data_IF_987081589754
#
_entry.id   IF_987081589754
#
_cell.length_a   1.000
_cell.length_b   1.000
_cell.length_c   1.000
_cell.angle_alpha   90.00
_cell.angle_beta   90.00
_cell.angle_gamma   90.00
#
_symmetry.space_group_name_H-M   'P 1'
#
loop_
_entity.id
_entity.type
_entity.pdbx_description
1 polymer ?
#
# COMPACT_ATOMS: atom_id res chain seq x y z
N UNK A 1 -8.51 -10.71 22.93
CA UNK A 1 -8.52 -11.60 21.19
C UNK A 1 -7.32 -11.58 21.20
N UNK A 2 -6.33 -12.68 20.43
CA UNK A 2 -5.14 -12.80 20.38
C UNK A 2 -5.06 -12.43 18.62
N UNK A 3 -4.04 -12.02 18.10
CA UNK A 3 -3.81 -12.36 16.14
C UNK A 3 -3.02 -14.18 17.07
N UNK A 4 -3.30 -15.13 15.84
CA UNK A 4 -2.66 -16.15 15.55
C UNK A 4 -1.57 -15.85 14.65
N UNK A 5 -0.14 -15.29 14.82
CA UNK A 5 0.84 -15.39 13.86
C UNK A 5 0.93 -17.31 13.61
N UNK A 6 1.54 -17.49 12.49
CA UNK A 6 1.68 -19.10 12.59
C UNK A 6 3.16 -18.84 13.04
N UNK A 7 3.83 -20.08 13.18
CA UNK A 7 5.15 -20.18 13.62
C UNK A 7 6.11 -20.15 12.98
N UNK A 8 5.42 -20.96 12.09
CA UNK A 8 6.99 -21.31 10.92
C UNK A 8 6.72 -20.03 9.42
N UNK A 9 7.72 -19.23 9.61
CA UNK A 9 6.97 -18.34 8.32
C UNK A 9 8.82 -17.91 7.90
N UNK A 10 9.39 -17.85 6.95
CA UNK A 10 9.81 -16.90 6.48
C UNK A 10 10.39 -15.29 6.50
N UNK A 11 9.21 -14.98 5.88
CA UNK A 11 8.91 -13.42 5.63
C UNK A 11 7.73 -13.01 6.90
N UNK A 12 8.45 -12.24 7.15
CA UNK A 12 7.65 -11.66 8.62
C UNK A 12 6.39 -11.18 8.31
N UNK A 13 6.52 -9.79 6.97
CA UNK A 13 5.65 -9.94 5.56
C UNK A 13 6.06 -9.29 4.94
N UNK A 14 4.84 -9.70 3.70
CA UNK A 14 4.41 -9.70 2.65
C UNK A 14 3.56 -8.72 1.62
N UNK A 15 4.28 -7.61 1.16
CA UNK A 15 3.56 -6.59 0.10
C UNK A 15 3.11 -7.17 -1.21
N UNK A 16 2.21 -6.83 -1.87
CA UNK A 16 1.85 -6.90 -2.95
C UNK A 16 2.12 -5.05 -3.39
N UNK A 17 2.86 -5.02 -4.58
CA UNK A 17 2.74 -3.43 -4.55
C UNK A 17 3.56 -2.70 -6.26
N UNK A 18 3.38 -1.80 -6.80
CA UNK A 18 4.07 -1.20 -7.78
C UNK A 18 5.10 -0.56 -6.98
N UNK A 19 6.05 -1.29 -7.44
CA UNK A 19 7.21 0.04 -7.18
C UNK A 19 7.68 0.90 -8.37
N UNK A 20 8.29 2.66 -7.70
CA UNK A 20 8.47 3.22 -8.41
C UNK A 20 9.57 3.85 -7.94
N UNK A 21 10.29 5.49 -8.23
CA UNK A 21 11.16 6.43 -7.85
C UNK A 21 10.65 7.59 -7.35
N UNK A 22 10.83 8.04 -6.13
CA UNK A 22 10.82 9.32 -5.91
C UNK A 22 12.08 10.17 -6.23
N UNK A 23 11.90 11.78 -6.84
CA UNK A 23 12.46 12.41 -7.35
C UNK A 23 12.38 13.40 -6.48
N UNK A 24 13.25 13.73 -5.46
CA UNK A 24 13.64 14.92 -4.48
C UNK A 24 14.43 15.94 -4.73
N UNK A 25 14.42 17.08 -4.85
CA UNK A 25 15.52 18.30 -5.38
C UNK A 25 16.51 18.43 -4.21
N UNK A 26 17.88 18.75 -4.46
CA UNK A 26 18.87 18.82 -3.68
C UNK A 26 18.21 19.98 -2.21
N UNK A 27 18.67 20.58 -1.16
CA UNK A 27 18.44 21.64 -0.74
C UNK A 27 16.92 22.01 -0.67
N UNK A 28 16.12 21.53 -0.57
CA UNK A 28 14.37 21.72 -0.07
C UNK A 28 14.37 23.14 -1.45
N UNK A 29 14.78 22.85 -2.90
CA UNK A 29 14.76 23.97 -3.34
C UNK A 29 13.59 23.52 -4.24
N UNK A 30 12.69 24.21 -5.21
CA UNK A 30 11.09 23.71 -5.74
C UNK A 30 12.20 23.32 -7.32
N UNK A 31 11.51 22.26 -7.49
CA UNK A 31 11.93 21.41 -9.00
C UNK A 31 12.13 22.19 -10.22
N UNK A 32 11.62 23.06 -10.33
CA UNK A 32 12.43 24.35 -11.61
C UNK A 32 12.87 24.87 -11.27
N UNK A 33 13.82 25.23 -10.18
CA UNK A 33 15.17 25.63 -9.40
C UNK A 33 16.34 24.97 -9.61
N UNK A 34 15.92 23.48 -9.69
CA UNK A 34 17.13 22.36 -9.51
C UNK A 34 17.40 21.57 -10.43
N UNK A 35 18.95 21.27 -10.50
CA UNK A 35 19.53 20.00 -11.83
C UNK A 35 20.15 19.12 -10.91
N UNK A 36 19.57 18.93 -9.69
CA UNK A 36 19.87 17.86 -8.76
C UNK A 36 18.97 17.55 -7.79
N UNK A 37 18.71 16.42 -7.75
CA UNK A 37 18.06 15.60 -7.40
C UNK A 37 18.27 13.97 -6.88
N UNK A 38 17.90 13.75 -5.51
CA UNK A 38 18.07 12.76 -4.94
C UNK A 38 16.34 11.47 -5.63
N UNK A 39 17.28 10.41 -5.50
CA UNK A 39 16.36 9.34 -6.19
C UNK A 39 16.31 7.99 -4.99
N UNK A 40 15.21 8.11 -4.67
CA UNK A 40 14.76 6.41 -3.96
C UNK A 40 13.97 5.79 -4.25
N UNK A 41 13.81 4.58 -4.29
CA UNK A 41 13.05 3.51 -4.35
C UNK A 41 11.60 3.69 -3.58
N UNK A 42 10.34 3.46 -4.41
CA UNK A 42 9.72 3.49 -3.14
C UNK A 42 8.29 3.57 -3.48
N UNK A 43 7.79 3.06 -2.30
CA UNK A 43 5.83 2.74 -2.51
C UNK A 43 5.60 2.61 -1.46
N UNK A 44 4.30 2.84 -1.19
CA UNK A 44 3.25 3.02 0.24
C UNK A 44 3.62 1.34 0.76
N UNK A 45 3.57 0.50 0.29
CA UNK A 45 3.82 -0.67 0.67
C UNK A 45 5.58 -0.73 1.20
N UNK A 46 5.89 -0.97 0.36
CA UNK A 46 7.44 -0.89 0.42
C UNK A 46 7.82 0.03 1.89
N UNK A 47 7.31 1.18 2.38
CA UNK A 47 7.74 1.88 3.22
C UNK A 47 7.19 1.06 4.68
N UNK A 48 6.33 0.12 4.66
CA UNK A 48 5.53 -0.64 5.41
C UNK A 48 6.76 -1.69 6.11
N UNK A 49 6.97 -2.30 4.82
CA UNK A 49 8.45 -3.16 4.90
C UNK A 49 9.79 -2.95 5.20
N UNK A 50 10.02 -1.85 4.60
CA UNK A 50 11.40 -0.93 5.69
C UNK A 50 11.10 -1.07 7.06
N UNK A 51 10.25 -0.54 7.47
CA UNK A 51 10.30 -0.79 9.23
C UNK A 51 10.53 -2.16 9.71
N UNK A 52 9.75 -2.97 9.14
CA UNK A 52 9.73 -4.34 9.63
C UNK A 52 11.24 -4.95 9.27
N UNK A 53 12.11 -5.04 7.98
CA UNK A 53 13.13 -5.04 7.84
C UNK A 53 14.84 -4.48 8.52
N UNK A 54 14.05 -3.10 8.94
CA UNK A 54 15.12 -2.17 9.85
C UNK A 54 14.91 -2.86 11.46
N UNK A 55 13.93 -3.62 11.89
CA UNK A 55 13.94 -4.79 12.74
C UNK A 55 14.52 -6.24 12.45
N UNK A 56 15.30 -6.15 11.51
CA UNK A 56 15.64 -7.62 11.39
C UNK A 56 14.88 -8.76 10.68
N UNK A 57 13.72 -8.32 10.56
CA UNK A 57 12.87 -9.42 9.94
C UNK A 57 13.06 -9.26 8.08
N UNK A 58 13.26 -10.60 7.85
CA UNK A 58 13.45 -11.27 6.30
C UNK A 58 11.70 -10.24 5.95
N UNK A 59 11.45 -9.44 4.77
CA UNK A 59 10.44 -9.32 4.32
C UNK A 59 10.46 -9.19 2.74
N UNK A 60 8.96 -9.29 1.90
CA UNK A 60 8.93 -9.53 0.81
C UNK A 60 8.27 -8.60 -0.19
N UNK A 61 8.53 -8.00 -1.33
CA UNK A 61 7.64 -7.25 -2.42
C UNK A 61 6.87 -8.51 -3.65
N UNK A 62 6.01 -8.00 -3.32
CA UNK A 62 5.39 -8.86 -4.97
C UNK A 62 4.92 -7.78 -5.45
N UNK A 63 5.72 -8.01 -7.21
CA UNK A 63 5.71 -6.66 -7.95
C UNK A 63 6.14 -7.54 -8.93
N UNK A 64 6.47 -5.97 -9.87
CA UNK A 64 6.58 -6.38 -11.22
C UNK A 64 7.61 -5.74 -12.08
N UNK A 65 8.47 -5.93 -12.95
CA UNK A 65 9.54 -4.82 -13.37
C UNK A 65 9.98 -4.85 -15.04
N UNK A 66 9.97 -3.54 -15.01
CA UNK A 66 10.55 -3.47 -16.93
C UNK A 66 11.95 -4.12 -16.80
N UNK A 67 11.94 -5.10 -17.87
CA UNK A 67 13.06 -5.48 -18.24
C UNK A 67 14.05 -4.75 -18.90
N UNK A 68 15.26 -4.92 -18.44
CA UNK A 68 16.49 -3.92 -18.49
C UNK A 68 16.48 -3.23 -18.15
N UNK A 69 15.79 -1.94 -17.64
CA UNK A 69 15.20 -0.69 -17.06
C UNK A 69 16.62 -0.72 -16.45
N UNK A 70 16.95 0.39 -16.36
CA UNK A 70 17.94 1.40 -15.47
C UNK A 70 17.29 1.39 -14.13
N UNK A 71 16.23 1.67 -13.98
CA UNK A 71 15.19 2.20 -12.78
C UNK A 71 14.72 1.10 -12.43
N UNK A 72 14.63 -0.33 -12.92
CA UNK A 72 14.53 -1.41 -12.40
C UNK A 72 15.43 -1.94 -11.95
N UNK A 73 16.34 -1.54 -12.40
CA UNK A 73 17.90 -2.38 -11.43
C UNK A 73 18.46 -1.63 -10.38
N UNK A 74 17.69 -0.24 -9.82
CA UNK A 74 18.03 0.84 -9.31
C UNK A 74 16.93 0.73 -7.95
N UNK A 75 15.88 0.12 -8.59
CA UNK A 75 14.74 -0.27 -7.34
C UNK A 75 15.29 -1.76 -6.75
N UNK A 76 15.47 -2.49 -7.43
CA UNK A 76 16.19 -3.81 -7.17
C UNK A 76 17.09 -3.86 -6.33
N UNK A 77 18.31 -2.88 -5.96
CA UNK A 77 19.49 -2.69 -5.63
C UNK A 77 18.81 -1.98 -4.11
N UNK A 78 18.52 -1.30 -4.36
CA UNK A 78 17.42 -0.28 -3.40
C UNK A 78 16.81 -1.08 -2.63
N UNK A 79 16.12 -2.07 -2.37
CA UNK A 79 15.62 -3.02 -2.12
C UNK A 79 16.75 -3.96 -1.49
N UNK A 80 17.44 -4.38 -2.28
CA UNK A 80 18.66 -5.63 -1.79
C UNK A 80 19.56 -4.83 -0.47
N UNK A 81 19.42 -3.33 -0.17
CA UNK A 81 20.18 -2.68 0.32
C UNK A 81 19.38 -2.85 1.49
N UNK A 82 18.32 -2.42 1.36
CA UNK A 82 17.13 -2.42 2.50
C UNK A 82 17.06 -3.58 3.09
N UNK A 83 17.41 -4.90 2.85
CA UNK A 83 17.55 -6.24 3.08
C UNK A 83 15.83 -7.14 2.76
N UNK A 84 15.62 -6.39 1.64
CA UNK A 84 13.67 -6.51 1.38
C UNK A 84 14.05 -7.51 -0.07
N UNK A 85 13.62 -8.86 0.23
CA UNK A 85 13.55 -9.45 -1.00
C UNK A 85 12.69 -9.07 -1.59
N UNK A 86 12.45 -9.53 -3.15
CA UNK A 86 11.40 -9.78 -4.11
C UNK A 86 11.22 -10.42 -4.95
N UNK A 87 10.02 -10.85 -5.14
CA UNK A 87 9.44 -11.79 -6.27
C UNK A 87 8.52 -11.19 -7.47
N UNK A 88 8.64 -10.96 -8.61
CA UNK A 88 8.06 -11.48 -9.38
C UNK A 88 8.68 -11.41 -11.20
N UNK A 89 8.06 -10.93 -12.12
CA UNK A 89 8.29 -11.34 -13.74
C UNK A 89 8.70 -9.58 -13.97
N UNK A 90 9.59 -9.99 -14.81
CA UNK A 90 10.08 -9.03 -15.55
C UNK A 90 9.41 -8.67 -17.06
N UNK A 91 8.66 -7.70 -17.33
CA UNK A 91 7.94 -7.46 -18.69
C UNK A 91 8.61 -6.53 -19.70
N UNK A 92 8.42 -6.69 -20.76
CA UNK A 92 9.58 -6.17 -22.02
C UNK A 92 8.14 -4.94 -21.70
N UNK A 93 9.03 -3.91 -22.24
CA UNK A 93 9.27 -2.31 -22.19
C UNK A 93 7.89 -2.26 -23.11
N UNK A 94 8.06 -2.72 -24.44
CA UNK A 94 7.26 -2.71 -25.11
C UNK A 94 7.38 -1.22 -25.84
N UNK A 95 8.54 -0.97 -26.35
CA UNK A 95 8.98 0.28 -26.84
C UNK A 95 8.88 1.72 -26.24
N UNK A 96 9.11 3.06 -26.69
CA UNK A 96 9.54 4.43 -26.15
C UNK A 96 7.74 5.02 -25.32
N UNK A 97 6.86 4.25 -25.70
CA UNK A 97 5.59 4.19 -25.03
C UNK A 97 4.70 3.10 -24.28
N UNK A 98 5.91 2.36 -24.13
CA UNK A 98 5.47 1.07 -23.33
C UNK A 98 5.21 1.52 -22.01
N UNK A 99 5.56 0.14 -21.42
CA UNK A 99 6.06 0.27 -19.25
C UNK A 99 7.05 0.76 -18.95
N UNK A 100 7.03 1.50 -17.97
CA UNK A 100 7.77 2.05 -17.07
C UNK A 100 7.40 1.57 -15.79
N UNK A 101 8.31 2.12 -14.74
CA UNK A 101 8.27 2.62 -13.32
C UNK A 101 7.31 4.11 -12.78
N UNK A 102 7.17 4.05 -11.87
CA UNK A 102 5.84 5.62 -11.61
C UNK A 102 7.48 6.66 -11.51
N UNK A 103 7.03 7.33 -11.55
CA UNK A 103 7.87 8.46 -10.87
C UNK A 103 6.74 9.61 -9.69
N UNK A 104 7.30 9.78 -8.94
CA UNK A 104 7.02 10.74 -7.69
C UNK A 104 7.71 11.69 -7.20
N UNK A 105 7.63 13.22 -7.88
CA UNK A 105 8.32 13.67 -7.65
C UNK A 105 7.80 14.87 -6.27
N UNK A 106 8.67 15.13 -5.50
CA UNK A 106 8.22 15.35 -4.18
C UNK A 106 9.29 16.49 -3.67
N UNK A 107 8.23 17.91 -3.56
CA UNK A 107 9.32 19.05 -3.16
C UNK A 107 8.81 19.00 -1.39
N UNK A 108 10.18 18.89 -0.88
CA UNK A 108 9.88 19.64 0.61
C UNK A 108 9.28 20.99 0.83
N UNK A 109 8.57 21.59 1.66
CA UNK A 109 8.16 22.53 2.18
C UNK A 109 9.31 23.50 2.80
N UNK A 110 8.99 24.57 2.21
CA UNK A 110 10.70 25.30 2.96
C UNK A 110 9.78 27.18 3.51
N UNK A 111 9.93 27.69 4.36
CA UNK A 111 9.61 29.06 4.94
C UNK A 111 7.39 28.83 4.62
N UNK A 112 7.50 29.56 3.79
CA UNK A 112 5.98 29.87 3.40
C UNK A 112 5.26 28.78 2.35
N UNK A 113 6.45 28.08 1.64
CA UNK A 113 5.87 27.08 0.40
C UNK A 113 6.05 25.98 1.16
N UNK A 114 4.90 25.31 0.64
CA UNK A 114 4.13 24.25 1.41
C UNK A 114 4.74 23.03 0.79
N UNK A 115 4.96 21.74 1.17
CA UNK A 115 5.40 20.51 0.80
C UNK A 115 4.14 20.15 -0.71
N UNK A 116 4.82 19.34 -1.50
CA UNK A 116 4.27 19.38 -2.82
C UNK A 116 4.80 18.05 -3.66
N UNK A 117 3.28 17.11 -3.98
CA UNK A 117 3.75 15.98 -4.82
C UNK A 117 2.98 15.30 -5.68
N UNK A 118 3.98 15.39 -6.93
CA UNK A 118 3.46 15.02 -7.89
C UNK A 118 3.53 13.62 -8.88
N UNK A 119 2.39 12.96 -9.21
CA UNK A 119 2.60 11.75 -9.15
C UNK A 119 2.39 11.42 -10.65
N UNK A 120 3.69 11.20 -11.13
CA UNK A 120 3.80 10.31 -12.96
C UNK A 120 3.37 8.84 -13.22
N UNK A 121 2.46 8.25 -13.41
CA UNK A 121 2.03 6.97 -13.54
C UNK A 121 1.35 6.58 -15.10
N UNK A 122 1.46 7.37 -15.70
CA UNK A 122 1.49 6.82 -16.83
C UNK A 122 1.92 5.49 -17.85
N UNK A 123 1.79 4.22 -18.25
CA UNK A 123 2.43 3.46 -18.44
C UNK A 123 2.87 2.33 -17.33
N UNK A 124 2.45 2.35 -15.94
CA UNK A 124 3.20 2.27 -15.53
C UNK A 124 3.03 0.39 -14.56
N UNK A 125 3.93 -0.51 -15.23
CA UNK A 125 4.23 -1.61 -14.86
C UNK A 125 3.44 -2.33 -14.24
N UNK A 126 3.04 -1.86 -12.85
CA UNK A 126 2.17 -2.66 -11.71
C UNK A 126 0.84 -2.56 -12.09
N UNK A 127 0.23 -1.85 -12.62
CA UNK A 127 -1.08 -1.87 -13.23
C UNK A 127 -1.67 -2.90 -13.90
N UNK A 128 -0.48 -3.62 -13.95
CA UNK A 128 -0.32 -5.45 -14.81
C UNK A 128 -0.17 -6.66 -14.34
N UNK A 129 -0.04 -6.51 -12.80
CA UNK A 129 -0.02 -7.72 -11.48
C UNK A 129 -1.28 -8.64 -11.92
N UNK A 130 -0.72 -10.04 -12.12
CA UNK A 130 -1.57 -11.25 -11.90
C UNK A 130 -0.91 -12.28 -10.78
N UNK A 131 -1.97 -12.89 -10.36
CA UNK A 131 -1.79 -13.71 -9.48
C UNK A 131 -0.89 -15.23 -10.15
N UNK A 132 -0.98 -15.46 -11.57
CA UNK A 132 -0.28 -16.53 -12.36
C UNK A 132 1.32 -16.09 -12.80
N UNK A 133 1.82 -15.01 -12.08
CA UNK A 133 3.17 -14.63 -12.29
C UNK A 133 3.65 -14.84 -11.14
N UNK A 134 2.84 -15.42 -10.06
CA UNK A 134 3.59 -15.83 -8.51
C UNK A 134 3.42 -17.05 -8.26
N UNK A 135 4.39 -18.20 -7.78
CA UNK A 135 4.40 -19.53 -7.04
C UNK A 135 3.90 -19.09 -5.38
N UNK A 136 2.43 -19.08 -5.84
CA UNK A 136 1.54 -18.97 -4.04
C UNK A 136 2.37 -19.96 -3.08
N UNK A 137 2.31 -21.39 -3.80
CA UNK A 137 2.08 -22.28 -2.77
C UNK A 137 3.35 -22.43 -2.30
N UNK A 138 4.97 -22.38 -3.42
CA UNK A 138 5.85 -21.89 -2.56
C UNK A 138 6.12 -20.80 -1.75
N UNK A 139 5.65 -19.34 -2.07
CA UNK A 139 5.56 -18.46 -1.48
C UNK A 139 4.71 -18.07 -0.21
N UNK A 140 3.91 -18.52 0.38
CA UNK A 140 2.68 -18.91 1.25
C UNK A 140 2.66 -19.92 2.14
N UNK A 141 2.88 -21.12 1.12
CA UNK A 141 2.88 -22.52 1.92
C UNK A 141 4.01 -22.85 2.62
N UNK A 142 5.22 -23.01 1.28
CA UNK A 142 6.64 -23.82 1.95
C UNK A 142 7.69 -22.47 2.75
N UNK A 143 8.09 -21.47 2.15
CA UNK A 143 8.81 -20.88 2.86
C UNK A 143 7.86 -19.67 3.69
N UNK A 144 6.77 -19.42 3.57
CA UNK A 144 5.77 -19.04 4.81
C UNK A 144 5.84 -17.69 5.00
N UNK A 145 4.82 -16.95 4.74
CA UNK A 145 4.38 -15.34 5.01
C UNK A 145 3.76 -15.01 6.49
N UNK A 146 4.08 -14.39 7.60
CA UNK A 146 3.15 -14.21 8.58
C UNK A 146 2.12 -13.12 8.35
N UNK A 147 2.46 -12.25 7.88
CA UNK A 147 1.54 -11.25 7.25
C UNK A 147 1.50 -10.96 5.75
N UNK A 148 0.96 -11.28 5.25
CA UNK A 148 0.32 -10.48 3.62
C UNK A 148 -0.76 -9.49 4.07
N UNK A 149 0.90 -7.72 3.93
CA UNK A 149 -0.42 -6.47 4.08
C UNK A 149 -0.65 -5.78 2.53
N UNK A 150 -1.93 -5.42 2.36
CA UNK A 150 -2.63 -5.07 1.32
C UNK A 150 -2.48 -3.57 1.60
N UNK A 151 -2.79 -2.90 0.67
CA UNK A 151 -3.07 -1.26 0.56
C UNK A 151 -3.99 -1.03 -0.39
N UNK A 152 -4.95 0.10 0.12
CA UNK A 152 -5.87 -0.11 -0.85
C UNK A 152 -5.29 0.93 -1.76
N UNK A 153 -3.95 1.48 -2.06
CA UNK A 153 -3.72 2.02 -3.38
C UNK A 153 -3.58 1.41 -4.15
N UNK A 154 -2.89 -0.35 -3.69
CA UNK A 154 -2.37 -1.33 -5.15
C UNK A 154 -3.88 -1.93 -5.35
N UNK A 155 -4.91 -1.74 -4.58
CA UNK A 155 -6.15 -2.46 -4.59
C UNK A 155 -7.09 -1.67 -5.83
N UNK A 156 -6.97 -0.25 -5.69
CA UNK A 156 -7.45 0.53 -6.44
C UNK A 156 -6.68 0.82 -8.16
N UNK A 157 -6.00 0.63 -8.60
CA UNK A 157 -4.89 0.85 -9.27
C UNK A 157 -5.69 0.63 -10.44
N UNK A 158 -5.88 -0.19 -10.98
CA UNK A 158 -6.54 -0.90 -12.05
C UNK A 158 -7.55 -2.24 -11.61
N UNK A 159 -8.13 -2.48 -12.95
CA UNK A 159 -8.95 -3.86 -12.48
C UNK A 159 -8.08 -5.17 -12.69
N UNK A 160 -6.48 -5.38 -13.06
CA UNK A 160 -5.99 -6.61 -12.46
C UNK A 160 -5.32 -6.43 -11.28
N UNK A 161 -4.42 -5.34 -11.05
CA UNK A 161 -4.53 -5.11 -9.35
C UNK A 161 -5.40 -5.69 -8.29
N UNK A 162 -7.05 -5.11 -8.67
CA UNK A 162 -7.42 -5.13 -7.66
C UNK A 162 -7.94 -6.50 -8.01
N UNK A 163 -8.35 -7.78 -8.67
CA UNK A 163 -8.42 -9.07 -8.85
C UNK A 163 -7.48 -9.44 -8.66
N UNK A 164 -5.94 -9.27 -8.68
CA UNK A 164 -4.85 -9.41 -7.98
C UNK A 164 -5.02 -9.68 -6.37
N UNK A 165 -5.07 -8.14 -5.98
CA UNK A 165 -5.12 -8.30 -4.14
C UNK A 165 -6.35 -9.11 -3.55
N UNK A 166 -7.48 -9.31 -4.52
CA UNK A 166 -8.35 -10.45 -3.74
C UNK A 166 -7.95 -11.61 -3.88
N UNK A 167 -7.36 -12.36 -5.19
CA UNK A 167 -6.83 -13.75 -5.34
C UNK A 167 -5.52 -13.87 -4.33
N UNK A 168 -4.82 -12.81 -4.13
CA UNK A 168 -3.43 -13.16 -3.22
C UNK A 168 -4.22 -13.05 -1.71
N UNK A 169 -5.04 -12.54 -1.21
CA UNK A 169 -5.40 -12.38 0.10
C UNK A 169 -6.22 -13.79 0.25
N UNK A 170 -6.77 -14.50 -0.66
CA UNK A 170 -7.41 -15.79 -0.71
C UNK A 170 -6.65 -16.57 -0.56
N UNK A 171 -5.63 -16.41 -1.47
CA UNK A 171 -4.40 -17.95 -1.85
C UNK A 171 -3.65 -17.64 0.24
N UNK A 172 -3.27 -16.41 0.27
CA UNK A 172 -2.31 -16.00 1.64
C UNK A 172 -3.44 -16.72 2.71
N UNK A 173 -4.35 -16.27 2.71
CA UNK A 173 -5.68 -16.93 3.56
C UNK A 173 -5.87 -18.68 3.84
N UNK A 174 -5.94 -19.51 2.61
CA UNK A 174 -5.88 -20.86 2.29
C UNK A 174 -4.05 -21.51 3.25
N UNK A 175 -3.12 -20.69 3.58
CA UNK A 175 -1.51 -20.89 3.97
C UNK A 175 -1.91 -20.66 5.34
N UNK A 176 -2.62 -19.72 5.86
CA UNK A 176 -2.81 -19.26 7.06
C UNK A 176 -1.85 -18.34 7.53
N UNK A 177 -1.56 -17.27 6.47
CA UNK A 177 -0.91 -15.81 6.79
C UNK A 177 -1.98 -15.54 7.19
N UNK A 178 -1.62 -14.45 8.07
CA UNK A 178 -2.59 -13.10 8.50
C UNK A 178 -2.75 -12.21 7.35
N UNK A 179 -3.77 -11.61 7.18
CA UNK A 179 -3.89 -10.63 6.13
C UNK A 179 -4.70 -9.38 6.71
N UNK A 180 -3.55 -8.34 6.77
CA UNK A 180 -3.48 -6.40 6.69
C UNK A 180 -4.01 -5.86 5.75
N UNK A 181 -5.09 -5.45 5.82
CA UNK A 181 -5.52 -4.46 5.14
C UNK A 181 -5.94 -2.69 5.56
N UNK A 182 -4.95 -2.23 4.36
CA UNK A 182 -4.85 -0.51 4.85
C UNK A 182 -5.75 -0.04 3.82
N UNK A 183 -6.75 0.52 3.93
CA UNK A 183 -8.01 1.08 3.19
C UNK A 183 -7.38 2.26 1.98
N UNK A 184 -6.25 3.11 2.55
CA UNK A 184 -5.93 4.28 1.82
C UNK A 184 -6.48 5.03 0.97
N UNK A 185 -7.28 5.26 0.96
CA UNK A 185 -8.10 5.99 0.05
C UNK A 185 -7.35 6.93 -0.66
N UNK A 186 -7.68 6.96 -2.15
CA UNK A 186 -6.89 7.63 -3.25
C UNK A 186 -7.97 7.78 -4.37
N UNK A 187 -8.64 9.02 -3.90
CA UNK A 187 -10.15 9.15 -4.70
C UNK A 187 -9.33 9.78 -6.22
N UNK A 188 -8.00 10.03 -6.88
CA UNK A 188 -7.94 10.00 -7.97
C UNK A 188 -8.05 8.58 -8.64
N UNK A 189 -8.26 7.24 -7.71
CA UNK A 189 -8.14 6.11 -8.23
C UNK A 189 -9.60 5.94 -8.11
N UNK A 190 -10.29 6.33 -7.52
CA UNK A 190 -11.86 5.84 -7.33
C UNK A 190 -12.61 6.42 -8.28
N UNK A 191 -12.28 7.18 -9.25
CA UNK A 191 -13.30 8.08 -9.90
C UNK A 191 -13.64 7.38 -11.27
N UNK A 192 -14.87 6.95 -10.74
CA UNK A 192 -15.94 6.15 -11.88
C UNK A 192 -15.68 4.54 -11.49
N UNK A 193 -15.03 4.86 -10.55
CA UNK A 193 -15.44 3.23 -10.23
C UNK A 193 -15.93 2.48 -8.61
N UNK A 194 -16.36 3.47 -8.55
CA UNK A 194 -16.95 3.93 -6.56
C UNK A 194 -17.20 2.43 -6.37
N UNK A 195 -18.64 2.01 -6.95
CA UNK A 195 -19.03 0.63 -6.61
C UNK A 195 -18.67 -0.51 -7.00
N UNK A 196 -17.23 -0.46 -8.05
CA UNK A 196 -16.59 -1.88 -8.33
C UNK A 196 -15.78 -1.78 -7.10
N UNK A 197 -14.78 -0.79 -6.70
CA UNK A 197 -13.68 -0.51 -5.72
C UNK A 197 -14.20 -0.80 -4.22
N UNK A 198 -15.89 -0.25 -3.78
CA UNK A 198 -16.17 -0.50 -2.70
C UNK A 198 -16.41 -2.01 -2.06
N UNK A 199 -16.93 -2.87 -3.54
CA UNK A 199 -17.61 -3.97 -3.34
C UNK A 199 -15.92 -5.07 -2.98
N UNK A 200 -15.33 -4.80 -3.95
CA UNK A 200 -14.06 -5.55 -3.58
C UNK A 200 -12.93 -5.14 -2.68
N UNK A 201 -12.95 -3.80 -1.84
CA UNK A 201 -12.29 -3.34 -0.71
C UNK A 201 -13.15 -4.09 0.58
N UNK A 202 -14.82 -4.47 0.25
CA UNK A 202 -15.35 -5.18 0.90
C UNK A 202 -15.22 -6.58 1.36
N UNK A 203 -14.80 -7.38 0.40
CA UNK A 203 -14.26 -8.27 -0.14
C UNK A 203 -12.76 -8.48 0.62
N UNK A 204 -11.91 -7.77 0.50
CA UNK A 204 -10.70 -7.78 0.97
C UNK A 204 -10.92 -7.66 2.52
N UNK A 205 -11.36 -6.89 3.16
CA UNK A 205 -11.88 -6.44 4.71
C UNK A 205 -12.70 -7.62 5.31
N UNK A 206 -13.48 -8.60 4.45
CA UNK A 206 -13.84 -9.92 5.08
C UNK A 206 -13.43 -10.54 5.36
N UNK A 207 -12.09 -10.59 4.93
CA UNK A 207 -11.03 -11.81 5.09
C UNK A 207 -9.81 -10.85 6.21
N UNK A 208 -9.44 -9.79 6.25
CA UNK A 208 -8.45 -9.40 6.82
C UNK A 208 -8.96 -9.37 8.18
N UNK A 209 -7.48 -10.17 8.61
CA UNK A 209 -7.46 -9.58 10.36
C UNK A 209 -7.23 -9.00 11.13
N UNK A 210 -6.36 -8.04 10.36
CA UNK A 210 -5.90 -6.03 10.77
C UNK A 210 -6.70 -5.05 9.62
N UNK A 211 -7.56 -4.33 10.05
CA UNK A 211 -7.79 -3.12 9.16
C UNK A 211 -6.75 -2.21 10.05
N UNK A 212 -6.72 -0.93 9.07
CA UNK A 212 -6.32 -0.24 9.19
C UNK A 212 -6.56 1.05 7.97
N UNK A 213 -6.63 1.98 8.50
CA UNK A 213 -7.41 3.29 8.34
C UNK A 213 -7.22 4.45 8.88
N UNK A 214 -7.74 5.64 8.56
CA UNK A 214 -8.24 6.96 9.18
C UNK A 214 -9.88 7.29 9.48
N UNK A 215 -10.68 7.93 9.54
CA UNK A 215 -11.16 8.03 9.59
C UNK A 215 -12.22 8.70 8.27
N UNK A 216 -12.08 9.06 7.55
CA UNK A 216 -12.47 9.21 6.22
C UNK A 216 -12.10 7.71 5.27
N UNK A 217 -10.93 6.86 5.66
CA UNK A 217 -10.79 5.74 4.49
C UNK A 217 -11.72 4.84 4.90
N UNK A 218 -12.04 4.34 6.09
CA UNK A 218 -13.62 3.71 6.47
C UNK A 218 -14.63 4.02 5.95
N UNK A 219 -15.32 5.56 6.01
CA UNK A 219 -16.38 6.23 5.60
C UNK A 219 -16.36 5.91 3.89
N UNK A 220 -15.47 6.19 3.36
CA UNK A 220 -15.00 6.74 1.61
C UNK A 220 -15.35 5.37 0.91
N UNK A 221 -14.46 4.51 1.48
CA UNK A 221 -14.29 2.98 0.96
C UNK A 221 -15.01 1.94 1.39
N UNK A 222 -15.44 1.84 2.87
CA UNK A 222 -16.53 0.79 3.13
C UNK A 222 -18.17 1.75 3.57
N UNK A 223 -17.85 2.89 3.40
CA UNK A 223 -19.83 3.18 3.72
C UNK A 223 -20.22 3.66 4.92
N UNK A 224 -19.07 3.54 5.88
CA UNK A 224 -19.41 3.60 6.82
C UNK A 224 -19.77 5.25 7.47
N UNK A 225 -21.01 5.71 8.30
CA UNK A 225 -20.95 6.81 8.67
C UNK A 225 -20.01 6.79 9.87
N UNK A 226 -19.36 8.08 10.01
CA UNK A 226 -18.58 8.22 10.99
C UNK A 226 -18.69 10.23 11.20
N UNK A 227 -17.55 10.56 12.13
CA UNK A 227 -17.39 11.79 12.39
C UNK A 227 -16.54 12.84 11.08
N UNK A 228 -17.32 13.94 10.68
CA UNK A 228 -16.57 14.69 9.80
C UNK A 228 -15.13 14.94 10.31
N UNK A 229 -14.25 14.91 8.97
CA UNK A 229 -12.62 14.90 9.10
C UNK A 229 -12.55 16.81 9.07
N UNK A 230 -11.50 16.55 10.28
CA UNK A 230 -11.54 18.12 10.75
C UNK A 230 -11.94 18.75 12.27
N UNK A 231 -13.38 18.15 12.32
CA UNK A 231 -14.08 18.67 13.25
C UNK A 231 -13.29 19.39 14.81
N UNK A 232 -13.68 20.55 15.06
CA UNK A 232 -13.10 21.36 16.58
C UNK A 232 -13.68 20.37 17.80
N UNK A 233 -14.46 19.65 17.70
CA UNK A 233 -15.05 19.00 19.15
C UNK A 233 -14.06 17.72 19.59
N UNK A 234 -13.25 17.48 20.13
CA UNK A 234 -12.17 16.08 19.98
C UNK A 234 -12.76 15.13 20.32
N UNK A 235 -13.40 15.47 21.92
CA UNK A 235 -14.67 14.42 22.05
C UNK A 235 -15.43 13.84 21.94
N UNK A 236 -16.23 14.56 21.07
CA UNK A 236 -17.44 14.25 20.49
C UNK A 236 -17.01 13.01 18.84
N UNK A 237 -15.49 13.76 18.36
CA UNK A 237 -14.99 13.12 17.50
C UNK A 237 -14.62 11.82 17.72
N UNK A 238 -13.99 11.66 18.99
CA UNK A 238 -13.17 10.52 19.27
C UNK A 238 -14.65 9.43 19.70
N UNK A 239 -15.65 9.88 20.14
CA UNK A 239 -17.07 9.40 20.54
C UNK A 239 -17.52 8.83 19.41
N UNK A 240 -17.88 9.59 17.93
CA UNK A 240 -18.82 9.14 16.96
C UNK A 240 -17.35 8.31 16.09
N UNK A 241 -16.19 8.44 16.33
CA UNK A 241 -15.40 7.56 15.65
C UNK A 241 -15.46 5.76 16.15
N UNK A 242 -15.43 5.98 17.76
CA UNK A 242 -15.41 4.59 18.37
C UNK A 242 -16.90 4.15 18.05
N UNK A 243 -17.89 4.73 17.66
CA UNK A 243 -19.72 4.35 17.55
C UNK A 243 -19.12 3.64 15.91
N UNK A 244 -18.55 4.18 14.67
CA UNK A 244 -18.39 3.97 13.68
C UNK A 244 -17.46 2.37 13.88
N UNK A 245 -16.40 2.66 14.61
CA UNK A 245 -15.57 0.99 14.81
C UNK A 245 -16.53 -0.08 15.13
N UNK A 246 -16.95 0.27 16.22
CA UNK A 246 -18.21 -0.38 16.40
C UNK A 246 -18.92 -1.17 15.22
N UNK A 247 -19.28 -0.50 14.24
CA UNK A 247 -20.14 -0.67 13.49
C UNK A 247 -18.98 -1.62 12.36
N UNK A 248 -18.03 -1.15 12.11
CA UNK A 248 -17.05 -1.89 11.36
C UNK A 248 -16.65 -3.55 11.91
N UNK A 249 -16.30 -2.96 13.30
CA UNK A 249 -15.83 -4.27 13.89
C UNK A 249 -17.51 -5.68 13.72
N UNK A 250 -18.85 -5.03 14.02
CA UNK A 250 -19.95 -5.95 13.82
C UNK A 250 -20.19 -6.68 12.45
N UNK A 251 -19.27 -5.63 11.30
CA UNK A 251 -19.30 -6.34 9.75
C UNK A 251 -18.49 -7.26 9.75
N UNK A 252 -17.78 -6.59 9.92
CA UNK A 252 -16.21 -7.57 9.97
C UNK A 252 -15.51 -8.24 11.17
N UNK A 253 -16.11 -9.31 11.18
CA UNK A 253 -15.73 -10.66 12.59
C UNK A 253 -14.57 -10.98 12.37
N UNK A 254 -13.57 -11.43 11.48
CA UNK A 254 -12.65 -11.89 11.06
C UNK A 254 -11.45 -10.84 11.71
N UNK A 255 -11.63 -9.85 11.72
CA UNK A 255 -10.83 -8.39 12.22
C UNK A 255 -10.73 -8.54 13.47
N UNK A 256 -9.22 -9.00 14.16
CA UNK A 256 -9.05 -9.03 15.47
C UNK A 256 -8.31 -7.92 15.66
N UNK A 257 -7.84 -6.89 14.80
CA UNK A 257 -6.81 -5.66 15.12
C UNK A 257 -7.75 -4.66 14.23
N UNK A 258 -7.63 -3.32 14.71
CA UNK A 258 -8.13 -1.99 14.23
C UNK A 258 -7.48 -0.63 14.37
N UNK A 259 -6.33 -0.76 13.70
CA UNK A 259 -5.24 0.61 13.94
C UNK A 259 -5.88 1.27 13.04
N UNK A 260 -5.46 3.20 13.49
CA UNK A 260 -6.33 3.90 13.17
C UNK A 260 -5.64 5.17 13.53
N UNK A 261 -5.37 6.37 12.99
CA UNK A 261 -4.80 7.84 12.98
C UNK A 261 -6.63 8.50 13.29
N UNK A 262 -6.41 9.51 14.01
CA UNK A 262 -7.63 10.36 13.90
C UNK A 262 -6.40 11.69 14.12
N UNK A 263 -7.08 12.29 13.24
CA UNK A 263 -6.32 14.04 12.58
C UNK A 263 -6.85 14.90 13.58
N UNK A 264 -6.28 15.92 14.08
CA UNK A 264 -6.93 17.18 15.16
C UNK A 264 -6.18 18.61 14.73
N UNK A 265 -6.75 19.55 14.16
CA UNK A 265 -6.28 20.67 14.05
C UNK A 265 -6.86 21.33 15.16
N UNK A 266 -5.47 21.49 15.95
CA UNK A 266 -5.63 22.69 17.19
C UNK A 266 -5.43 23.73 16.64
N UNK A 267 -6.04 24.72 17.28
CA UNK A 267 -5.12 26.44 17.06
C UNK A 267 -3.91 26.37 17.76
N UNK A 268 -3.06 26.88 16.74
CA UNK A 268 -1.64 26.90 17.16
C UNK A 268 -1.94 28.56 17.35
#
# INVERSE_FOLDING_TARGET
MTLNLRKNYRYAIACPTSMGVRITPEDRMAVHNSNRFYMQATSAESNVLNVSASLGNECLVLTKFVKGSPIAEFIKSELRGRNIRYEGVDAEQGGPWGYRHQFNIAESGFGLRAPRVWNDRTGEVGTTLSIEEFDVDRIFGEEGVGILHISGLIAAMSEDTTKFCLDVAKAAKEHGTLISFDLNHRATFWKGREEELREAFHQIASVADILVGNEEDFQLCLGFTGPEAGGKDLSAKIENFKTMINQVKAKYTNAKMFATTLRYFGRR
#
